data_IF_196962864906
#
_entry.id   IF_196962864906
#
_cell.length_a   1.000
_cell.length_b   1.000
_cell.length_c   1.000
_cell.angle_alpha   90.00
_cell.angle_beta   90.00
_cell.angle_gamma   90.00
#
_symmetry.space_group_name_H-M   'P 1'
#
loop_
_entity.id
_entity.type
_entity.pdbx_description
1 polymer ?
#
# COMPACT_ATOMS: atom_id res chain seq x y z
N UNK A 1 8.66 -9.86 10.32
CA UNK A 1 7.44 -9.20 9.93
C UNK A 1 7.18 -8.05 10.40
N UNK A 2 6.81 -7.19 9.49
CA UNK A 2 6.38 -5.28 10.05
C UNK A 2 5.17 -5.72 10.29
N UNK A 3 4.27 -4.98 11.23
CA UNK A 3 3.15 -4.39 11.56
C UNK A 3 2.78 -2.59 10.67
N UNK A 4 1.69 -2.54 9.73
CA UNK A 4 1.81 -1.13 9.29
C UNK A 4 0.27 -0.97 9.57
N UNK A 5 0.27 0.36 9.81
CA UNK A 5 -0.92 0.86 10.17
C UNK A 5 -1.53 2.13 9.39
N UNK A 6 -2.63 2.39 8.80
CA UNK A 6 -3.09 3.73 8.60
C UNK A 6 -2.91 4.61 9.64
N UNK A 7 -3.63 5.95 9.18
CA UNK A 7 -3.44 7.39 10.39
C UNK A 7 -4.35 7.04 11.91
N UNK A 8 -5.19 6.19 10.88
CA UNK A 8 -6.46 6.21 11.67
C UNK A 8 -6.70 5.34 13.04
N UNK A 9 -5.40 4.18 12.11
CA UNK A 9 -5.79 2.93 13.00
C UNK A 9 -5.99 1.71 12.67
N UNK A 10 -7.45 2.76 11.67
CA UNK A 10 -8.75 1.29 11.70
C UNK A 10 -8.20 0.18 10.47
N UNK A 11 -6.80 0.51 9.88
CA UNK A 11 -6.34 -0.23 8.84
C UNK A 11 -4.80 -1.13 9.44
N UNK A 12 -5.08 -2.14 9.28
CA UNK A 12 -3.50 -2.87 9.97
C UNK A 12 -3.40 -3.69 8.83
N UNK A 13 -1.41 -3.95 8.82
CA UNK A 13 -1.34 -4.74 7.19
C UNK A 13 -0.32 -5.50 8.59
N UNK A 14 0.12 -6.73 8.19
CA UNK A 14 1.30 -7.70 8.53
C UNK A 14 1.85 -7.62 6.71
N UNK A 15 3.06 -7.03 6.98
CA UNK A 15 4.51 -7.27 5.66
C UNK A 15 5.25 -7.43 6.13
N UNK A 16 6.04 -8.74 5.31
CA UNK A 16 7.33 -8.98 5.16
C UNK A 16 8.20 -8.16 4.28
N UNK A 17 8.81 -7.75 4.46
CA UNK A 17 9.85 -6.84 3.84
C UNK A 17 11.33 -6.64 3.62
N UNK A 18 12.26 -7.03 3.79
CA UNK A 18 13.95 -6.81 3.83
C UNK A 18 13.92 -5.52 4.56
N UNK A 19 15.24 -5.31 5.65
CA UNK A 19 15.83 -4.74 6.27
C UNK A 19 17.21 -4.47 6.29
N UNK A 20 17.79 -4.00 5.79
CA UNK A 20 17.60 -2.73 5.00
C UNK A 20 16.38 -3.42 3.83
N UNK A 21 15.87 -1.95 3.24
CA UNK A 21 14.88 -2.17 2.04
C UNK A 21 15.98 -1.93 1.11
N UNK A 22 15.74 -3.17 0.17
CA UNK A 22 16.97 -3.38 -1.09
C UNK A 22 16.22 -2.70 -2.29
N UNK A 23 15.25 -2.22 -2.34
CA UNK A 23 14.87 -1.20 -3.74
C UNK A 23 13.20 -0.46 -3.14
N UNK A 24 13.68 0.85 -3.04
CA UNK A 24 12.95 1.82 -3.10
C UNK A 24 12.79 2.85 -4.34
N UNK A 25 11.29 3.18 -4.94
CA UNK A 25 10.77 3.55 -5.87
C UNK A 25 9.85 4.77 -5.58
N UNK A 26 10.27 6.17 -6.45
CA UNK A 26 9.00 6.95 -6.60
C UNK A 26 8.49 7.21 -7.91
N UNK A 27 7.65 6.69 -8.40
CA UNK A 27 6.93 6.62 -9.84
C UNK A 27 6.13 8.28 -9.94
N UNK A 28 6.81 8.48 -11.40
CA UNK A 28 6.47 9.63 -11.91
C UNK A 28 5.28 9.23 -12.27
N UNK A 29 4.48 9.12 -12.65
CA UNK A 29 3.08 8.95 -13.32
C UNK A 29 2.40 9.65 -12.64
N UNK A 30 1.43 10.05 -13.37
CA UNK A 30 0.16 11.13 -13.13
C UNK A 30 -0.76 10.49 -11.53
N UNK A 31 -0.61 9.69 -11.12
CA UNK A 31 -1.19 9.28 -9.72
C UNK A 31 -0.17 9.26 -9.17
N UNK A 32 0.41 8.72 -9.24
CA UNK A 32 2.01 8.30 -8.05
C UNK A 32 2.49 9.63 -8.09
N UNK A 33 2.75 10.97 -9.18
CA UNK A 33 2.63 11.79 -8.91
C UNK A 33 2.13 12.68 -7.87
N UNK A 34 0.34 12.71 -7.79
CA UNK A 34 -0.27 13.24 -6.85
C UNK A 34 -0.38 12.54 -5.37
N UNK A 35 -0.16 11.27 -5.41
CA UNK A 35 0.03 10.26 -4.12
C UNK A 35 1.24 11.03 -3.44
N UNK A 36 2.59 11.17 -3.94
CA UNK A 36 3.72 12.01 -3.67
C UNK A 36 4.04 10.35 -2.47
N UNK A 37 3.77 9.17 -2.97
CA UNK A 37 4.37 7.97 -2.11
C UNK A 37 5.62 7.40 -2.56
N UNK A 38 6.02 6.77 -1.75
CA UNK A 38 7.85 6.10 -1.14
C UNK A 38 7.38 4.74 -1.47
N UNK A 39 7.41 3.90 -2.86
CA UNK A 39 7.31 2.33 -2.44
C UNK A 39 8.28 1.90 -2.75
N UNK A 40 8.04 0.52 -2.06
CA UNK A 40 8.97 -0.97 -2.48
C UNK A 40 8.04 -2.29 -2.59
N UNK A 41 8.60 -2.67 -3.25
CA UNK A 41 7.65 -4.16 -3.75
C UNK A 41 8.11 -5.57 -2.55
N UNK A 42 7.12 -6.17 -2.70
CA UNK A 42 6.85 -7.30 -1.97
C UNK A 42 5.91 -8.68 -2.40
N UNK A 43 6.55 -9.44 -2.56
CA UNK A 43 5.89 -10.55 -2.90
C UNK A 43 4.34 -10.96 -2.35
N UNK A 44 3.78 -11.84 -3.22
CA UNK A 44 2.19 -12.01 -2.90
C UNK A 44 1.63 -12.56 -1.54
N UNK A 45 2.62 -13.10 -1.13
CA UNK A 45 2.45 -13.91 0.44
C UNK A 45 3.28 -13.23 1.08
N UNK A 46 4.24 -12.57 1.22
CA UNK A 46 4.87 -11.32 2.16
C UNK A 46 3.58 -10.06 2.64
N UNK A 47 2.02 -9.83 2.18
CA UNK A 47 1.45 -8.89 2.43
C UNK A 47 -0.06 -9.70 3.24
N UNK A 48 -0.26 -9.33 3.87
CA UNK A 48 -1.56 -10.06 4.93
C UNK A 48 -2.21 -8.63 5.38
N UNK A 49 -3.42 -8.40 5.10
CA UNK A 49 -4.36 -8.00 5.45
C UNK A 49 -5.06 -8.30 7.01
N UNK A 50 -4.73 -7.40 8.32
CA UNK A 50 -5.17 -8.20 9.79
C UNK A 50 -6.04 -7.54 10.20
N UNK A 51 -6.63 -6.61 9.80
CA UNK A 51 -8.12 -5.66 10.04
C UNK A 51 -8.40 -4.71 9.29
N UNK A 52 -9.64 -4.35 9.10
CA UNK A 52 -9.88 -3.11 8.56
C UNK A 52 -10.27 -2.86 6.78
N UNK A 53 -10.27 -4.52 6.48
CA UNK A 53 -10.94 -5.05 5.34
C UNK A 53 -11.77 -4.03 4.47
N UNK A 54 -13.10 -3.64 5.32
CA UNK A 54 -14.17 -3.11 5.05
C UNK A 54 -13.41 -1.26 5.36
N UNK A 55 -12.79 -1.27 5.40
CA UNK A 55 -12.70 0.54 5.46
C UNK A 55 -11.47 0.42 3.95
N UNK A 56 -11.35 -0.22 3.23
CA UNK A 56 -10.29 -0.59 2.33
C UNK A 56 -10.90 -0.12 0.73
N UNK A 57 -10.51 1.54 0.46
CA UNK A 57 -11.40 1.73 -1.43
C UNK A 57 -10.38 1.24 -1.89
N UNK A 58 -10.97 0.56 -3.38
CA UNK A 58 -10.02 0.44 -4.46
C UNK A 58 -10.20 1.67 -5.65
N UNK A 59 -9.34 1.88 -5.74
CA UNK A 59 -9.19 2.80 -6.94
C UNK A 59 -8.28 2.24 -8.22
N UNK A 60 -8.95 2.33 -9.23
CA UNK A 60 -8.09 1.73 -10.23
C UNK A 60 -8.45 2.84 -11.34
N UNK A 61 -7.17 2.93 -12.40
CA UNK A 61 -7.74 4.06 -13.43
C UNK A 61 -6.60 3.31 -15.00
N UNK A 62 -7.16 4.24 -15.45
CA UNK A 62 -6.26 3.93 -16.87
C UNK A 62 -6.49 2.65 -17.41
N UNK A 63 -5.43 0.85 -17.47
CA UNK A 63 -5.76 0.20 -17.92
C UNK A 63 -6.94 -0.68 -17.16
N UNK A 64 -6.90 -0.21 -15.79
CA UNK A 64 -7.11 -0.75 -14.31
C UNK A 64 -6.52 -2.20 -13.90
N UNK A 65 -5.72 -2.31 -14.79
CA UNK A 65 -4.22 -3.24 -14.32
C UNK A 65 -4.12 -3.18 -12.87
N UNK A 66 -3.26 -2.03 -12.66
CA UNK A 66 -3.21 -1.80 -11.21
C UNK A 66 -4.52 -1.32 -10.06
N UNK A 67 -4.67 -2.47 -8.92
CA UNK A 67 -5.43 -2.22 -7.99
C UNK A 67 -4.79 -1.29 -6.71
N UNK A 68 -5.00 0.02 -6.74
CA UNK A 68 -4.41 0.75 -5.90
C UNK A 68 -5.64 1.28 -4.14
N UNK A 69 -5.55 0.25 -3.25
CA UNK A 69 -6.22 0.53 -2.00
C UNK A 69 -5.71 1.41 -1.48
N UNK A 70 -6.32 2.02 -0.34
CA UNK A 70 -6.28 2.84 0.67
C UNK A 70 -7.43 3.30 1.75
N UNK A 71 -7.16 3.61 2.42
CA UNK A 71 -8.32 3.78 3.67
C UNK A 71 -9.72 5.19 3.47
N UNK A 72 -10.58 4.38 3.49
CA UNK A 72 -11.93 5.01 3.09
C UNK A 72 -11.73 6.32 4.17
N UNK A 73 -10.98 6.89 5.42
CA UNK A 73 -11.22 7.89 6.85
C UNK A 73 -9.75 8.26 6.23
N UNK A 74 -8.96 8.01 6.07
CA UNK A 74 -7.55 9.22 5.85
C UNK A 74 -6.84 8.66 4.99
#
# INVERSE_FOLDING_TARGET
>A
MKKLTCHCGGIEIEVNVPDPFVKVIRCNCSLCKRRGTIMTMVGPDDLKIIKGKELLKLYQFHTKTAKHYFCSNC
#
